data_IF_841271668328
#
_entry.id   IF_841271668328
#
_cell.length_a   1.000
_cell.length_b   1.000
_cell.length_c   1.000
_cell.angle_alpha   90.00
_cell.angle_beta   90.00
_cell.angle_gamma   90.00
#
_symmetry.space_group_name_H-M   'P 1'
#
loop_
_entity.id
_entity.type
_entity.pdbx_description
1 polymer ?
#
# COMPACT_ATOMS: atom_id res chain seq x y z
N UNK A 1 -22.87 -6.64 24.35
CA UNK A 1 -23.24 -5.46 23.39
C UNK A 1 -22.44 -4.18 23.83
N UNK A 2 -21.25 -4.05 23.98
CA UNK A 2 -20.69 -2.95 24.01
C UNK A 2 -19.65 -2.71 22.51
N UNK A 3 -20.32 -2.06 21.51
CA UNK A 3 -19.68 -1.61 20.60
C UNK A 3 -18.53 -1.24 21.08
N UNK A 4 -17.07 -1.23 20.49
CA UNK A 4 -16.34 -0.44 21.14
C UNK A 4 -16.27 0.84 20.35
N UNK A 5 -16.78 2.21 20.87
CA UNK A 5 -17.14 3.82 20.29
C UNK A 5 -15.72 3.93 20.82
N UNK A 6 -14.72 3.79 19.93
CA UNK A 6 -13.42 4.45 20.15
C UNK A 6 -13.74 5.86 20.20
N UNK A 7 -13.52 6.77 20.78
CA UNK A 7 -13.44 8.81 20.39
C UNK A 7 -12.50 8.52 19.73
N UNK A 8 -13.14 9.23 18.44
CA UNK A 8 -12.31 9.88 17.36
C UNK A 8 -12.34 11.28 17.23
N UNK A 9 -10.98 11.74 16.52
CA UNK A 9 -10.23 13.57 16.55
C UNK A 9 -11.77 13.42 16.23
N UNK A 10 -12.37 15.20 15.95
CA UNK A 10 -12.74 15.90 14.95
C UNK A 10 -11.98 16.73 13.99
N UNK A 11 -10.65 16.57 14.12
CA UNK A 11 -9.87 17.23 13.42
C UNK A 11 -9.18 16.48 12.22
N UNK A 12 -9.10 17.25 10.76
CA UNK A 12 -9.50 16.54 9.54
C UNK A 12 -8.01 17.08 9.23
N UNK A 13 -7.08 16.13 8.32
CA UNK A 13 -5.62 16.01 7.83
C UNK A 13 -5.65 15.95 6.92
N UNK A 14 -4.91 16.79 6.32
CA UNK A 14 -4.63 16.89 4.39
C UNK A 14 -3.59 16.39 4.19
N UNK A 15 -2.43 15.90 5.32
CA UNK A 15 -1.13 15.16 4.73
C UNK A 15 -1.22 13.72 6.15
N UNK A 16 -0.95 12.64 5.98
CA UNK A 16 -0.69 11.57 6.31
C UNK A 16 1.16 11.14 6.22
N UNK A 17 1.71 11.41 7.48
CA UNK A 17 2.93 11.01 6.99
C UNK A 17 3.54 9.67 8.32
N UNK A 18 3.70 8.58 7.48
CA UNK A 18 4.61 7.52 8.15
C UNK A 18 6.09 6.78 7.51
N UNK A 19 5.98 5.86 8.15
CA UNK A 19 7.11 5.08 7.30
C UNK A 19 6.61 3.45 7.52
N UNK A 20 6.93 2.88 6.71
CA UNK A 20 7.12 0.89 6.49
C UNK A 20 8.38 0.75 6.89
N UNK A 21 7.96 -0.64 8.06
CA UNK A 21 9.26 -1.16 8.04
C UNK A 21 9.10 -2.44 6.85
N UNK A 22 9.89 -3.17 6.55
CA UNK A 22 9.97 -4.83 5.93
C UNK A 22 9.08 -5.46 6.21
N UNK A 23 9.53 -5.72 7.50
CA UNK A 23 8.45 -7.10 7.75
C UNK A 23 7.46 -6.08 8.88
N UNK A 24 6.26 -6.56 8.96
CA UNK A 24 5.39 -6.10 9.73
C UNK A 24 3.84 -7.16 9.15
N UNK A 25 2.98 -7.63 9.98
CA UNK A 25 1.48 -8.58 9.63
C UNK A 25 1.90 -9.61 8.64
N UNK A 26 1.97 -9.33 7.54
CA UNK A 26 2.13 -10.88 6.39
C UNK A 26 3.60 -11.40 6.14
N UNK A 27 4.26 -9.75 6.93
CA UNK A 27 5.97 -10.93 6.92
C UNK A 27 6.74 -9.52 6.60
N UNK A 28 8.41 -10.44 6.50
CA UNK A 28 9.40 -9.76 5.48
C UNK A 28 8.89 -9.90 4.21
N UNK A 29 9.31 -8.66 3.83
CA UNK A 29 8.96 -7.75 2.30
C UNK A 29 7.08 -7.26 2.04
N UNK A 30 6.68 -7.33 3.28
CA UNK A 30 5.10 -6.50 3.26
C UNK A 30 5.75 -5.35 2.76
N UNK A 31 6.62 -4.17 3.49
CA UNK A 31 6.57 -3.15 3.31
C UNK A 31 7.65 -2.48 2.00
N UNK A 32 7.96 -3.93 1.53
CA UNK A 32 8.93 -3.22 0.15
C UNK A 32 8.48 -3.63 -0.92
N UNK A 33 7.49 -4.63 -1.03
CA UNK A 33 6.82 -5.40 -2.03
C UNK A 33 5.89 -4.41 -2.64
N UNK A 34 5.62 -4.36 -4.13
CA UNK A 34 4.81 -3.30 -4.22
C UNK A 34 3.37 -3.12 -3.89
N UNK A 35 2.67 -4.63 -4.26
CA UNK A 35 1.45 -5.04 -3.88
C UNK A 35 1.03 -5.35 -2.99
N UNK A 36 2.38 -5.46 -1.76
CA UNK A 36 1.87 -5.63 -0.25
C UNK A 36 1.78 -4.48 0.24
N UNK A 37 2.67 -3.37 -0.02
CA UNK A 37 2.66 -1.88 -0.22
C UNK A 37 1.37 -1.38 -0.08
N UNK A 38 1.08 -1.09 -1.13
CA UNK A 38 -0.42 -0.87 -1.71
C UNK A 38 -1.30 -1.39 -0.74
N UNK A 39 -1.50 -2.49 -0.24
CA UNK A 39 -2.29 -3.23 0.62
C UNK A 39 -2.21 -2.23 2.06
N UNK A 40 -0.45 -2.38 2.70
CA UNK A 40 -0.52 -1.20 3.81
C UNK A 40 -1.18 0.19 3.68
N UNK A 41 -0.98 0.70 2.69
CA UNK A 41 -0.95 2.59 2.81
C UNK A 41 -2.78 2.34 2.61
N UNK A 42 -3.49 1.21 2.05
CA UNK A 42 -4.93 1.48 1.90
C UNK A 42 -5.16 0.74 3.17
N UNK A 43 -5.07 0.03 4.23
CA UNK A 43 -4.76 -0.25 5.47
C UNK A 43 -4.72 0.82 6.91
N UNK A 44 -3.80 2.02 6.23
CA UNK A 44 -3.77 2.91 6.75
C UNK A 44 -5.20 4.24 6.61
N UNK A 45 -5.53 4.46 5.34
CA UNK A 45 -6.84 4.87 4.79
C UNK A 45 -8.38 4.05 5.49
N UNK A 46 -8.12 2.82 5.27
CA UNK A 46 -9.41 2.45 6.49
C UNK A 46 -9.27 2.57 8.11
N UNK A 47 -7.97 2.98 8.54
CA UNK A 47 -7.93 3.20 9.83
C UNK A 47 -8.63 4.66 10.15
N UNK A 48 -7.67 5.78 9.05
CA UNK A 48 -7.93 6.96 9.74
C UNK A 48 -8.77 7.64 8.73
N UNK A 49 -9.68 6.96 7.97
CA UNK A 49 -11.03 7.68 6.84
C UNK A 49 -11.41 9.04 7.56
N UNK A 50 -11.66 8.62 9.22
CA UNK A 50 -12.59 9.78 9.77
C UNK A 50 -11.94 10.37 10.28
N UNK A 51 -10.57 11.24 9.98
CA UNK A 51 -9.59 12.28 10.45
C UNK A 51 -9.30 12.48 8.80
N UNK A 52 -8.89 11.63 7.85
CA UNK A 52 -8.69 12.67 6.55
C UNK A 52 -9.82 13.38 6.05
N UNK A 53 -8.82 14.03 5.17
CA UNK A 53 -9.63 15.08 4.17
C UNK A 53 -10.24 13.68 3.34
N UNK A 54 -11.20 14.67 2.54
CA UNK A 54 -11.68 14.15 0.79
C UNK A 54 -10.37 13.69 0.13
N UNK A 55 -9.69 14.79 -0.09
CA UNK A 55 -8.12 15.45 -0.96
C UNK A 55 -7.12 14.78 -0.30
N UNK A 56 -7.09 14.07 0.86
CA UNK A 56 -6.05 13.81 1.61
C UNK A 56 -4.58 13.20 1.19
N UNK A 57 -3.58 13.25 0.88
CA UNK A 57 -2.20 12.87 0.65
C UNK A 57 -1.36 12.12 1.96
N UNK A 58 -0.92 11.00 1.34
CA UNK A 58 -0.08 9.95 1.98
C UNK A 58 1.32 10.20 1.60
N UNK A 59 2.29 10.56 2.74
CA UNK A 59 4.00 10.69 2.14
C UNK A 59 4.37 9.38 3.40
N UNK A 60 4.85 8.69 2.32
CA UNK A 60 5.21 7.26 2.98
C UNK A 60 6.78 7.12 2.76
N UNK A 61 7.77 6.96 4.16
CA UNK A 61 8.58 6.08 3.74
C UNK A 61 8.71 4.46 3.12
N UNK A 62 9.21 4.23 2.23
CA UNK A 62 9.51 2.58 2.27
C UNK A 62 10.91 2.27 0.76
N UNK A 63 11.58 1.74 1.20
CA UNK A 63 12.91 1.30 1.07
C UNK A 63 12.81 0.61 -0.68
N UNK A 64 11.49 0.77 -0.88
CA UNK A 64 10.87 -0.11 -2.24
C UNK A 64 11.98 -0.70 -3.58
N UNK A 65 12.94 -1.63 -2.98
CA UNK A 65 14.06 -1.79 -3.59
C UNK A 65 14.24 -3.50 -4.36
N UNK A 66 12.45 -3.70 -4.81
CA UNK A 66 12.43 -4.75 -5.70
C UNK A 66 12.17 -5.96 -4.82
N UNK A 67 12.13 -5.91 -3.45
CA UNK A 67 12.51 -6.96 -3.52
C UNK A 67 10.97 -7.67 -3.22
N UNK A 68 10.49 -8.36 -4.04
CA UNK A 68 9.44 -8.86 -4.04
C UNK A 68 8.98 -9.95 -2.98
N UNK A 69 10.27 -10.79 -2.02
CA UNK A 69 10.04 -12.15 -1.39
C UNK A 69 9.38 -13.09 -2.46
N UNK A 70 10.10 -14.31 -3.22
CA UNK A 70 9.63 -14.90 -4.52
C UNK A 70 9.02 -16.10 -3.69
N UNK A 71 9.69 -16.49 -2.67
CA UNK A 71 9.66 -17.50 -2.05
C UNK A 71 8.18 -17.69 -1.09
N UNK A 72 8.14 -16.44 -0.40
CA UNK A 72 6.64 -16.16 0.56
C UNK A 72 5.44 -15.86 -0.64
N UNK A 73 5.86 -15.09 -1.91
CA UNK A 73 5.09 -14.34 -2.78
C UNK A 73 5.12 -15.10 -4.06
N UNK A 74 5.35 -16.45 -4.35
CA UNK A 74 5.57 -16.62 -5.81
C UNK A 74 5.35 -16.25 -6.65
N UNK A 75 4.36 -15.63 -6.68
CA UNK A 75 2.92 -14.99 -8.12
C UNK A 75 2.83 -13.64 -8.10
N UNK A 76 3.70 -12.85 -7.26
CA UNK A 76 3.17 -11.47 -7.28
C UNK A 76 4.52 -10.83 -7.95
N UNK A 77 5.78 -11.06 -8.36
CA UNK A 77 6.31 -10.52 -9.38
C UNK A 77 5.43 -10.83 -10.83
N UNK A 78 5.15 -11.80 -11.32
CA UNK A 78 4.26 -12.06 -12.13
C UNK A 78 2.95 -11.38 -12.83
N UNK A 79 2.25 -11.22 -11.13
CA UNK A 79 1.08 -10.25 -11.24
C UNK A 79 1.64 -8.55 -10.69
N UNK A 80 2.78 -8.45 -10.61
CA UNK A 80 2.98 -7.01 -11.02
C UNK A 80 3.21 -6.39 -12.29
N UNK A 81 4.27 -7.86 -13.11
CA UNK A 81 4.23 -7.49 -14.68
C UNK A 81 2.94 -7.85 -15.56
N UNK A 82 1.94 -8.25 -14.84
CA UNK A 82 0.86 -8.34 -15.78
C UNK A 82 0.10 -7.07 -15.43
N UNK A 83 -0.25 -6.86 -14.68
CA UNK A 83 -0.64 -5.21 -14.07
C UNK A 83 -0.69 -4.50 -15.17
N UNK A 84 1.39 -4.30 -15.79
CA UNK A 84 1.18 -3.00 -16.62
C UNK A 84 1.09 -3.37 -17.77
N UNK A 85 0.37 -4.60 -18.14
CA UNK A 85 -0.17 -4.59 -19.82
C UNK A 85 -1.83 -4.87 -19.61
N UNK A 86 -2.29 -4.93 -20.83
CA UNK A 86 -3.90 -5.47 -21.35
C UNK A 86 -4.66 -4.73 -20.26
N UNK A 87 -4.59 -3.67 -20.65
CA UNK A 87 -5.58 -2.57 -20.07
C UNK A 87 -5.91 -2.60 -18.53
N UNK A 88 -4.80 -3.22 -17.95
CA UNK A 88 -5.05 -3.09 -16.28
C UNK A 88 -5.10 -1.43 -15.65
N UNK A 89 -5.72 -0.80 -15.69
CA UNK A 89 -5.96 0.49 -15.08
C UNK A 89 -6.21 0.86 -13.86
N UNK A 90 -6.40 -0.02 -12.63
CA UNK A 90 -6.67 -0.08 -11.43
C UNK A 90 -6.89 -1.25 -11.54
N UNK A 91 -6.09 -1.46 -9.74
CA UNK A 91 -5.83 -2.61 -9.15
C UNK A 91 -6.83 -3.91 -9.58
N UNK A 92 -8.49 -3.62 -9.26
CA UNK A 92 -9.24 -4.52 -9.26
C UNK A 92 -9.35 -5.11 -10.76
N UNK A 93 -8.69 -4.53 -11.78
CA UNK A 93 -8.86 -5.57 -13.26
C UNK A 93 -7.95 -6.56 -13.14
N UNK A 94 -7.08 -6.63 -12.33
CA UNK A 94 -6.53 -8.01 -12.44
C UNK A 94 -7.16 -9.41 -11.98
N UNK A 95 -8.97 -9.02 -11.14
CA UNK A 95 -9.28 -9.75 -10.54
C UNK A 95 -9.82 -11.08 -11.04
N UNK A 96 -10.29 -10.84 -12.71
CA UNK A 96 -10.50 -11.58 -13.77
C UNK A 96 -9.14 -12.75 -14.08
N UNK A 97 -8.23 -12.74 -13.43
CA UNK A 97 -7.30 -13.68 -13.46
C UNK A 97 -7.32 -14.39 -12.10
N UNK A 98 -7.94 -14.36 -11.08
CA UNK A 98 -7.86 -14.82 -9.78
C UNK A 98 -8.21 -16.12 -9.70
N UNK A 99 -9.14 -17.13 -10.12
CA UNK A 99 -9.27 -18.11 -10.06
C UNK A 99 -8.41 -19.14 -11.15
N UNK A 100 -7.64 -18.41 -12.06
CA UNK A 100 -6.24 -18.86 -13.00
C UNK A 100 -4.93 -19.32 -12.16
N UNK A 101 -4.69 -18.10 -11.33
CA UNK A 101 -3.31 -18.00 -10.11
C UNK A 101 -4.42 -19.18 -8.97
N UNK A 102 -5.81 -19.51 -8.30
CA UNK A 102 -5.66 -19.53 -7.45
C UNK A 102 -5.73 -21.69 -7.77
N UNK A 103 -5.66 -21.53 -9.48
CA UNK A 103 -5.59 -22.83 -9.43
C UNK A 103 -4.45 -23.65 -10.10
N UNK A 104 -3.31 -22.41 -10.15
CA UNK A 104 -2.24 -22.83 -10.27
C UNK A 104 -1.38 -23.96 -9.52
N UNK A 105 -1.05 -25.30 -9.99
CA UNK A 105 -0.64 -26.38 -9.36
C UNK A 105 0.63 -26.48 -8.98
N UNK A 106 1.21 -25.72 -9.10
CA UNK A 106 2.78 -24.94 -8.59
C UNK A 106 2.29 -24.31 -7.78
N UNK A 107 2.04 -23.10 -7.71
CA UNK A 107 1.75 -21.96 -6.66
C UNK A 107 0.74 -23.19 -5.63
N UNK A 108 0.20 -23.38 -5.80
CA UNK A 108 -0.75 -24.98 -4.81
C UNK A 108 0.02 -25.52 -3.86
N UNK A 109 1.49 -25.89 -4.80
CA UNK A 109 2.46 -27.20 -4.09
C UNK A 109 3.19 -26.08 -3.25
N UNK A 110 3.88 -25.18 -3.89
CA UNK A 110 4.40 -23.81 -2.78
C UNK A 110 3.70 -23.44 -1.98
N UNK A 111 2.54 -23.33 -1.93
CA UNK A 111 1.60 -23.10 -0.40
C UNK A 111 1.64 -24.10 0.64
N UNK A 112 1.01 -25.18 0.14
CA UNK A 112 0.99 -26.66 0.96
C UNK A 112 2.81 -26.82 1.16
N UNK A 113 3.53 -26.93 0.91
CA UNK A 113 4.82 -27.45 1.02
C UNK A 113 6.10 -26.90 1.48
N UNK A 114 5.58 -25.19 1.28
CA UNK A 114 7.28 -24.80 0.78
C UNK A 114 6.67 -23.09 2.09
N UNK A 115 5.60 -23.01 2.98
CA UNK A 115 4.89 -21.99 3.54
C UNK A 115 4.69 -20.68 2.96
N UNK A 116 4.45 -20.84 1.18
CA UNK A 116 4.18 -19.54 0.34
C UNK A 116 2.70 -19.05 1.19
N UNK A 117 2.33 -17.97 1.22
CA UNK A 117 0.90 -17.66 0.79
C UNK A 117 -0.07 -18.14 -0.43
N UNK A 118 -1.02 -18.75 -0.20
CA UNK A 118 -2.15 -19.15 -1.11
C UNK A 118 -2.05 -18.04 -2.27
N UNK A 119 -2.32 -18.36 -3.54
CA UNK A 119 -1.93 -17.40 -4.56
C UNK A 119 -3.06 -16.23 -4.47
N UNK A 120 -4.23 -16.80 -4.36
CA UNK A 120 -5.53 -16.00 -4.08
C UNK A 120 -4.92 -14.30 -3.43
N UNK A 121 -4.05 -14.81 -2.51
CA UNK A 121 -3.80 -13.55 -1.29
C UNK A 121 -3.44 -12.45 -2.37
N UNK A 122 -2.55 -12.69 -3.42
CA UNK A 122 -1.79 -11.60 -4.45
C UNK A 122 -3.33 -10.05 -4.65
N UNK A 123 -4.04 -10.86 -5.28
CA UNK A 123 -5.61 -10.43 -5.60
C UNK A 123 -6.31 -9.83 -4.58
N UNK A 124 -6.51 -10.38 -3.48
CA UNK A 124 -7.15 -9.62 -2.16
C UNK A 124 -6.46 -8.34 -1.55
N UNK A 125 -4.85 -8.35 -1.76
CA UNK A 125 -4.26 -7.42 -1.92
C UNK A 125 -4.66 -5.98 -2.74
N UNK A 126 -4.19 -6.61 -3.88
CA UNK A 126 -5.19 -5.69 -4.92
C UNK A 126 -5.91 -4.99 -4.50
N UNK A 127 -6.96 -5.81 -4.81
CA UNK A 127 -8.17 -4.82 -4.75
C UNK A 127 -8.55 -3.85 -3.46
N UNK A 128 -8.18 -4.59 -2.14
CA UNK A 128 -7.67 -3.89 -0.86
C UNK A 128 -7.19 -2.59 -1.37
N UNK A 129 -5.45 -2.65 -1.80
CA UNK A 129 -5.00 -1.79 -2.23
C UNK A 129 -5.39 -0.71 -2.89
N UNK A 130 -6.57 -0.90 -3.70
CA UNK A 130 -7.04 0.03 -4.56
C UNK A 130 -7.79 1.16 -3.80
N UNK A 131 -8.80 1.05 -2.61
CA UNK A 131 -8.83 1.50 -1.98
C UNK A 131 -8.11 3.32 -1.36
N UNK A 132 -6.52 2.98 -1.53
CA UNK A 132 -5.53 4.08 -1.02
C UNK A 132 -6.08 4.85 -2.21
N UNK A 133 -5.79 4.27 -3.60
CA UNK A 133 -6.07 5.56 -4.55
C UNK A 133 -7.82 5.88 -4.72
N UNK A 134 -8.69 5.51 -4.39
CA UNK A 134 -9.93 5.90 -4.11
C UNK A 134 -10.14 7.02 -2.92
N UNK A 135 -8.91 6.95 -2.47
CA UNK A 135 -9.78 7.74 -1.27
C UNK A 135 -8.68 8.90 -0.62
N UNK A 136 -7.37 8.88 -1.86
CA UNK A 136 -5.89 9.88 -1.98
C UNK A 136 -5.93 10.68 -2.75
N UNK A 137 -5.86 11.96 -3.24
CA UNK A 137 -5.36 12.67 -3.89
C UNK A 137 -3.77 12.41 -4.99
N UNK A 138 -3.42 11.54 -3.65
CA UNK A 138 -1.21 11.56 -3.93
C UNK A 138 -1.08 10.49 -3.14
N UNK A 139 -0.31 9.53 -3.12
CA UNK A 139 0.73 8.63 -2.27
C UNK A 139 2.20 9.28 -2.63
N UNK A 140 2.91 9.75 -1.92
CA UNK A 140 4.05 9.91 -2.09
C UNK A 140 5.12 8.32 -1.23
N UNK A 141 6.13 7.59 -1.97
CA UNK A 141 6.84 6.82 -1.33
C UNK A 141 8.15 7.39 -1.54
N UNK A 142 9.14 7.63 0.10
CA UNK A 142 10.31 8.25 -0.10
C UNK A 142 11.15 7.39 0.01
N UNK A 143 12.01 7.64 -0.23
CA UNK A 143 13.24 6.70 -0.29
C UNK A 143 13.44 5.42 -1.31
N UNK A 144 12.77 5.29 -1.78
CA UNK A 144 12.40 4.18 -2.92
C UNK A 144 13.69 4.27 -3.71
N UNK A 145 14.51 2.81 -3.59
CA UNK A 145 15.45 2.53 -4.33
C UNK A 145 14.96 1.44 -5.74
N UNK A 146 13.83 1.38 -5.93
CA UNK A 146 13.47 1.24 -7.16
C UNK A 146 12.21 1.86 -7.46
N UNK A 147 12.42 2.96 -7.85
CA UNK A 147 11.76 4.04 -7.77
C UNK A 147 10.43 4.19 -8.80
N UNK A 148 10.79 3.22 -9.99
CA UNK A 148 9.72 2.68 -11.07
C UNK A 148 8.96 1.74 -10.68
N UNK A 149 9.01 0.54 -9.84
CA UNK A 149 8.48 -0.14 -9.14
C UNK A 149 7.17 0.49 -8.36
N UNK A 150 7.19 1.48 -7.98
CA UNK A 150 6.74 2.18 -7.07
C UNK A 150 5.42 3.11 -8.06
N UNK A 151 6.15 3.84 -8.91
CA UNK A 151 5.33 4.37 -9.63
C UNK A 151 4.23 3.59 -11.00
N UNK A 152 4.73 2.07 -11.03
CA UNK A 152 4.42 1.07 -12.04
C UNK A 152 2.88 1.37 -11.10
N UNK A 153 2.55 1.09 -9.47
CA UNK A 153 1.80 1.25 -8.75
C UNK A 153 0.39 2.45 -8.81
N UNK A 154 1.18 3.58 -9.57
CA UNK A 154 0.42 4.78 -9.82
C UNK A 154 0.87 5.56 -8.51
N UNK A 155 2.24 5.06 -7.68
CA UNK A 155 2.64 5.84 -6.29
C UNK A 155 3.27 7.03 -7.10
N UNK A 156 3.72 8.14 -6.55
CA UNK A 156 4.77 9.50 -6.63
C UNK A 156 6.10 8.96 -6.22
N UNK A 157 7.41 9.10 -6.25
CA UNK A 157 8.30 9.21 -5.71
C UNK A 157 9.56 10.17 -5.89
N UNK A 158 9.73 10.63 -4.39
CA UNK A 158 10.50 11.55 -4.02
C UNK A 158 12.17 10.67 -2.88
N UNK A 159 13.07 11.96 -3.58
CA UNK A 159 14.41 11.13 -2.45
C UNK A 159 13.94 11.83 -0.68
N UNK A 160 13.69 12.80 -0.56
CA UNK A 160 13.22 13.32 1.31
C UNK A 160 11.44 13.38 1.71
N UNK A 161 11.46 14.09 2.60
CA UNK A 161 9.94 13.65 2.78
C UNK A 161 9.63 15.43 2.57
N UNK A 162 10.97 16.33 2.40
CA UNK A 162 10.42 17.89 2.42
C UNK A 162 9.89 17.87 0.43
N UNK A 163 11.00 17.42 0.10
CA UNK A 163 10.50 17.05 -1.58
C UNK A 163 9.29 17.12 -1.93
N UNK A 164 8.45 15.60 -1.24
CA UNK A 164 6.93 15.30 -0.79
C UNK A 164 6.32 16.26 -0.63
N UNK A 165 6.74 16.48 0.99
CA UNK A 165 5.61 17.74 0.86
C UNK A 165 5.42 18.69 0.42
N UNK A 166 6.50 19.51 -0.31
CA UNK A 166 6.63 20.85 -0.93
C UNK A 166 5.85 20.65 -2.33
N UNK A 167 6.04 18.98 -3.08
CA UNK A 167 5.27 18.74 -3.91
C UNK A 167 3.63 18.44 -4.16
N UNK A 168 3.17 18.25 -2.64
CA UNK A 168 2.10 17.96 -1.80
C UNK A 168 1.11 19.42 -2.24
N UNK A 169 2.18 20.04 -1.42
CA UNK A 169 1.60 21.33 -1.08
C UNK A 169 0.85 22.40 -1.98
N UNK A 170 2.02 22.23 -3.56
CA UNK A 170 1.58 22.68 -4.52
C UNK A 170 1.18 22.37 -5.40
N UNK A 171 0.55 21.22 -5.09
CA UNK A 171 -0.40 20.32 -6.57
C UNK A 171 -1.82 19.87 -5.81
N UNK A 172 -1.76 19.27 -4.11
CA UNK A 172 -2.97 18.91 -3.99
C UNK A 172 -3.48 19.79 -3.02
N UNK A 173 -2.74 20.30 -1.66
CA UNK A 173 -3.46 20.68 -0.39
C UNK A 173 -2.87 22.11 -0.19
N UNK A 174 -2.44 22.84 -1.08
CA UNK A 174 -2.11 24.22 -0.27
C UNK A 174 -0.94 24.64 0.69
N UNK A 175 -0.71 25.81 0.88
CA UNK A 175 0.33 26.16 1.40
C UNK A 175 0.55 25.90 2.94
N UNK A 176 -0.74 25.31 3.68
CA UNK A 176 -0.26 25.50 5.08
C UNK A 176 -1.13 24.15 5.33
N UNK A 177 -1.18 23.13 5.13
CA UNK A 177 -1.58 21.77 5.31
C UNK A 177 -1.68 21.44 7.26
N UNK A 178 -2.71 20.49 7.22
CA UNK A 178 -3.03 20.09 8.29
C UNK A 178 -1.85 18.41 8.37
N UNK A 179 -0.93 18.61 9.19
CA UNK A 179 -0.39 17.31 9.19
C UNK A 179 -0.22 16.60 9.76
N UNK A 180 -0.86 14.65 9.80
CA UNK A 180 -1.16 13.80 11.19
C UNK A 180 0.34 13.01 10.47
N UNK A 181 1.64 13.42 11.86
CA UNK A 181 2.41 12.53 11.81
C UNK A 181 2.34 11.51 12.81
N UNK A 182 2.97 10.30 12.20
CA UNK A 182 2.47 8.50 12.81
C UNK A 182 3.62 7.71 12.92
N UNK A 183 4.77 8.29 13.56
CA UNK A 183 5.62 7.11 13.76
C UNK A 183 5.64 6.18 14.37
N UNK A 184 4.45 5.64 14.91
CA UNK A 184 4.41 4.63 15.46
C UNK A 184 3.41 3.39 14.88
N UNK A 185 2.74 4.12 13.47
CA UNK A 185 1.69 2.86 13.05
C UNK A 185 1.73 1.86 12.74
N UNK A 186 3.21 1.05 12.67
CA UNK A 186 3.24 -0.52 13.00
C UNK A 186 3.91 -1.02 14.20
N UNK A 187 4.13 -0.39 15.01
CA UNK A 187 4.30 -0.28 15.90
C UNK A 187 3.30 -0.69 17.61
N UNK A 188 2.11 -0.07 17.25
CA UNK A 188 1.22 -0.45 18.45
C UNK A 188 -0.48 -0.93 17.62
N UNK A 189 -0.98 -2.02 18.13
CA UNK A 189 -2.29 -2.00 18.28
C UNK A 189 -2.48 -0.66 17.24
N UNK A 190 -3.81 -0.91 16.43
CA UNK A 190 -4.92 0.47 16.18
C UNK A 190 -5.88 -0.46 17.32
N UNK A 191 -6.02 0.20 18.49
CA UNK A 191 -7.14 0.16 19.27
C UNK A 191 -8.50 -0.84 19.70
#
# INVERSE_FOLDING_TARGET
NKRTYVPFAEKKYDVMVFGMPQNFHYGNGMGTNPIQMMQALSAQVIRHKRVMKDNCVIICSSICNGYFHDERWPYLRELYEMFQHDYMNILPDMDRYGEYFATNQEYIRKYRFCNAFHPFHGFSMMSCGHIAEMNTSAIYIVGAQEPGIARGMGLKTRATFEEALEDAKKKFVGENPNILALPQTFKLGAV
#
